data_IF_309036805431
#
_entry.id   IF_309036805431
#
_cell.length_a   1.000
_cell.length_b   1.000
_cell.length_c   1.000
_cell.angle_alpha   90.00
_cell.angle_beta   90.00
_cell.angle_gamma   90.00
#
_symmetry.space_group_name_H-M   'P 1'
#
loop_
_entity.id
_entity.type
_entity.pdbx_description
1 polymer ?
#
# COMPACT_ATOMS: atom_id res chain seq x y z
N UNK A 1 45.32 -44.76 -11.06
CA UNK A 1 43.63 -44.67 -11.83
C UNK A 1 42.66 -44.84 -10.06
N UNK A 2 41.84 -43.97 -9.74
CA UNK A 2 40.75 -43.42 -8.70
C UNK A 2 39.62 -44.15 -9.23
N UNK A 3 39.23 -45.36 -8.56
CA UNK A 3 37.89 -46.07 -8.39
C UNK A 3 36.98 -44.97 -8.32
N UNK A 4 35.88 -45.49 -9.45
CA UNK A 4 34.87 -44.92 -9.86
C UNK A 4 34.15 -44.18 -8.05
N UNK A 5 34.03 -45.23 -6.91
CA UNK A 5 33.55 -44.62 -6.13
C UNK A 5 34.70 -44.12 -5.30
N UNK A 6 35.85 -43.56 -5.73
CA UNK A 6 37.01 -42.38 -4.60
C UNK A 6 36.43 -41.26 -5.57
N UNK A 7 36.15 -41.09 -6.99
CA UNK A 7 35.82 -40.27 -8.08
C UNK A 7 34.27 -39.64 -7.19
N UNK A 8 33.00 -40.41 -7.03
CA UNK A 8 32.13 -39.96 -6.88
C UNK A 8 31.84 -39.48 -4.96
N UNK A 9 32.79 -40.02 -4.41
CA UNK A 9 33.07 -39.46 -2.62
C UNK A 9 33.64 -37.86 -2.94
N UNK A 10 34.56 -37.94 -4.02
CA UNK A 10 35.33 -36.50 -4.16
C UNK A 10 34.51 -35.67 -4.82
N UNK A 11 33.43 -35.87 -5.74
CA UNK A 11 32.40 -34.80 -6.04
C UNK A 11 31.88 -34.43 -5.52
N UNK A 12 30.53 -35.45 -4.49
CA UNK A 12 29.50 -35.28 -3.36
C UNK A 12 30.53 -34.23 -2.13
N UNK A 13 32.27 -34.46 -1.71
CA UNK A 13 32.73 -33.69 -0.53
C UNK A 13 32.55 -32.29 -1.58
N UNK A 14 33.01 -31.99 -3.24
CA UNK A 14 32.99 -30.78 -3.62
C UNK A 14 31.90 -30.29 -3.68
N UNK A 15 31.09 -30.83 -3.82
CA UNK A 15 29.50 -30.16 -4.10
C UNK A 15 29.28 -29.53 -2.26
N UNK A 16 29.40 -30.71 -1.38
CA UNK A 16 28.94 -30.34 -0.12
C UNK A 16 29.53 -29.04 0.60
N UNK A 17 31.15 -28.89 0.20
CA UNK A 17 32.14 -27.80 0.34
C UNK A 17 31.43 -26.40 -0.50
N UNK A 18 31.23 -26.54 -1.41
CA UNK A 18 30.30 -25.55 -2.33
C UNK A 18 29.41 -24.99 -1.59
N UNK A 19 28.39 -25.76 -1.04
CA UNK A 19 26.99 -25.43 -0.30
C UNK A 19 27.56 -24.59 1.04
N UNK A 20 28.65 -25.31 1.62
CA UNK A 20 29.06 -24.59 3.06
C UNK A 20 29.12 -23.38 2.59
N UNK A 21 30.06 -23.35 1.81
CA UNK A 21 31.02 -21.82 0.88
C UNK A 21 29.70 -20.69 0.89
N UNK A 22 29.06 -21.30 -0.18
CA UNK A 22 27.96 -20.39 -0.42
C UNK A 22 27.02 -19.73 0.60
N UNK A 23 26.83 -20.58 1.66
CA UNK A 23 25.70 -20.73 3.12
C UNK A 23 26.05 -19.51 3.81
N UNK A 24 27.81 -19.28 4.14
CA UNK A 24 28.65 -18.74 4.59
C UNK A 24 28.56 -17.48 3.73
N UNK A 25 28.57 -17.46 2.50
CA UNK A 25 28.63 -16.16 1.84
C UNK A 25 27.56 -15.09 2.17
N UNK A 26 26.50 -16.21 1.82
CA UNK A 26 25.35 -15.83 2.14
C UNK A 26 24.92 -14.86 3.30
N UNK A 27 25.26 -15.99 4.22
CA UNK A 27 25.24 -15.40 5.91
C UNK A 27 26.03 -13.95 6.12
N UNK A 28 27.03 -14.23 5.50
CA UNK A 28 28.11 -12.89 6.15
C UNK A 28 27.54 -11.67 5.53
N UNK A 29 27.05 -11.63 4.30
CA UNK A 29 26.62 -10.75 3.69
C UNK A 29 24.55 -10.29 4.12
N UNK A 30 23.98 -11.45 5.11
CA UNK A 30 23.10 -10.99 5.47
C UNK A 30 23.21 -10.62 6.93
N UNK A 31 24.29 -11.16 7.27
CA UNK A 31 24.66 -10.21 8.51
C UNK A 31 25.37 -8.92 8.20
N UNK A 32 26.08 -8.17 7.16
CA UNK A 32 26.61 -6.91 7.31
C UNK A 32 25.15 -6.15 6.88
N UNK A 33 24.22 -6.54 6.53
CA UNK A 33 22.84 -5.90 5.83
C UNK A 33 22.41 -5.82 7.44
N UNK A 34 22.45 -6.45 8.36
CA UNK A 34 21.67 -6.62 9.67
C UNK A 34 22.10 -6.02 11.21
N UNK A 35 23.63 -5.86 10.88
CA UNK A 35 23.77 -4.99 11.72
C UNK A 35 24.43 -3.80 11.35
N UNK A 36 24.66 -3.53 10.28
CA UNK A 36 25.51 -1.98 10.97
C UNK A 36 24.79 -0.64 10.80
N UNK A 37 24.63 -0.11 9.47
CA UNK A 37 24.46 1.16 9.13
C UNK A 37 22.91 1.44 8.32
N UNK A 38 22.71 0.01 7.81
CA UNK A 38 21.30 0.44 6.88
C UNK A 38 20.21 0.79 8.08
N UNK A 39 19.77 0.14 8.85
CA UNK A 39 18.77 0.09 10.14
C UNK A 39 18.80 1.48 10.86
N UNK A 40 20.47 1.56 11.07
CA UNK A 40 20.44 3.13 12.00
C UNK A 40 19.90 4.01 11.10
N UNK A 41 20.90 4.20 10.10
CA UNK A 41 20.27 5.42 9.18
C UNK A 41 19.11 5.55 8.88
N UNK A 42 18.52 4.44 8.59
CA UNK A 42 16.37 4.65 8.33
C UNK A 42 16.11 4.96 9.32
N UNK A 43 16.34 4.54 11.13
CA UNK A 43 15.91 5.41 11.64
C UNK A 43 15.99 6.43 12.15
N UNK A 44 17.86 7.21 11.66
CA UNK A 44 17.61 8.65 11.85
C UNK A 44 17.02 9.18 11.18
N UNK A 45 16.80 8.75 9.68
CA UNK A 45 15.91 9.28 8.87
C UNK A 45 14.54 9.72 9.24
N UNK A 46 14.16 8.55 10.10
CA UNK A 46 12.97 8.37 10.40
C UNK A 46 12.34 9.76 11.29
N UNK A 47 13.56 9.52 12.41
CA UNK A 47 13.42 10.31 13.99
C UNK A 47 13.21 12.08 12.97
N UNK A 48 14.12 12.22 12.24
CA UNK A 48 14.33 13.68 12.14
C UNK A 48 13.35 14.12 11.05
N UNK A 49 12.94 13.25 10.76
CA UNK A 49 11.25 13.15 10.03
C UNK A 49 10.18 13.81 10.69
N UNK A 50 9.86 13.02 12.00
CA UNK A 50 9.03 12.87 12.82
C UNK A 50 9.28 14.23 13.57
N UNK A 51 10.74 14.71 13.76
CA UNK A 51 10.61 16.15 14.50
C UNK A 51 10.07 17.25 13.59
N UNK A 52 10.59 16.85 12.02
CA UNK A 52 10.30 18.08 11.25
C UNK A 52 8.41 18.17 11.09
N UNK A 53 7.95 16.87 11.34
CA UNK A 53 6.37 16.69 11.12
C UNK A 53 6.02 17.50 11.94
N UNK A 54 6.40 17.02 13.29
CA UNK A 54 5.89 17.86 14.76
C UNK A 54 6.00 19.21 14.91
N UNK A 55 7.08 19.85 14.49
CA UNK A 55 7.32 21.69 14.67
C UNK A 55 6.44 21.95 13.96
N UNK A 56 6.69 21.56 12.23
CA UNK A 56 6.83 22.41 11.15
C UNK A 56 4.86 21.77 10.20
N UNK A 57 4.32 20.51 9.95
CA UNK A 57 3.96 20.04 9.11
C UNK A 57 2.58 19.93 9.94
N UNK A 58 2.23 19.63 10.89
CA UNK A 58 1.57 18.82 11.72
C UNK A 58 0.91 19.97 12.04
N UNK A 59 1.23 21.28 12.52
CA UNK A 59 0.17 22.36 12.59
C UNK A 59 -0.55 23.13 11.74
N UNK A 60 0.51 22.94 10.29
CA UNK A 60 -0.12 23.50 9.60
C UNK A 60 -1.03 22.76 8.54
N UNK A 61 -1.27 21.26 9.15
CA UNK A 61 -2.23 20.38 8.53
C UNK A 61 -3.37 20.26 9.32
N UNK A 62 -2.96 20.33 10.31
CA UNK A 62 -4.59 20.14 11.64
C UNK A 62 -4.86 21.85 12.28
N UNK A 63 -4.50 22.60 11.80
CA UNK A 63 -5.45 23.85 12.10
C UNK A 63 -6.55 23.46 11.85
N UNK A 64 -7.20 24.31 12.56
CA UNK A 64 -9.01 23.77 12.77
C UNK A 64 -9.75 24.62 11.75
N UNK A 65 -9.02 25.97 10.98
CA UNK A 65 -9.98 26.21 10.05
C UNK A 65 -9.55 25.95 8.82
N UNK A 66 -8.34 25.06 8.61
CA UNK A 66 -8.45 23.66 7.27
C UNK A 66 -9.35 22.46 7.32
N UNK A 67 -10.66 22.51 6.71
CA UNK A 67 -11.05 21.92 6.27
C UNK A 67 -10.84 21.56 5.20
N UNK A 68 -11.31 19.58 5.04
CA UNK A 68 -11.23 19.16 3.66
C UNK A 68 -12.51 18.87 3.30
N UNK A 69 -12.96 18.56 1.98
CA UNK A 69 -14.19 18.49 1.49
C UNK A 69 -14.31 17.32 0.47
N UNK A 70 -14.66 16.62 0.17
CA UNK A 70 -14.18 15.54 -0.79
C UNK A 70 -15.61 15.55 -2.03
N UNK A 71 -15.31 16.29 -3.15
CA UNK A 71 -16.86 16.79 -4.14
C UNK A 71 -16.50 15.09 -4.64
N UNK A 72 -17.61 14.73 -4.60
CA UNK A 72 -18.25 13.48 -6.35
C UNK A 72 -18.93 13.91 -7.41
N UNK A 73 -18.06 14.52 -8.23
CA UNK A 73 -18.90 14.87 -9.56
C UNK A 73 -19.91 14.11 -10.30
N UNK A 74 -19.94 13.19 -10.43
CA UNK A 74 -20.82 12.00 -10.72
C UNK A 74 -21.59 11.49 -9.69
N UNK A 75 -22.02 12.17 -8.58
CA UNK A 75 -23.13 12.00 -7.94
C UNK A 75 -23.77 13.57 -7.28
N UNK A 76 -24.94 13.15 -7.38
CA UNK A 76 -25.65 14.09 -7.14
C UNK A 76 -26.05 14.70 -5.08
N UNK A 77 -25.09 14.48 -4.52
CA UNK A 77 -24.57 14.48 -2.97
C UNK A 77 -23.34 15.76 -3.09
N UNK A 78 -24.53 16.53 -2.74
CA UNK A 78 -23.66 17.86 -1.96
C UNK A 78 -23.87 18.16 -0.77
N UNK A 79 -22.99 16.95 -0.43
CA UNK A 79 -22.92 16.83 1.20
C UNK A 79 -22.12 17.88 1.87
N UNK A 80 -22.05 19.00 2.33
CA UNK A 80 -21.45 19.82 3.17
C UNK A 80 -20.68 18.94 4.62
N UNK A 81 -21.06 18.28 4.80
CA UNK A 81 -20.07 17.31 5.72
C UNK A 81 -18.85 17.08 5.41
N UNK A 82 -17.74 17.49 6.63
CA UNK A 82 -16.53 17.62 6.50
C UNK A 82 -15.86 16.26 6.45
N UNK A 83 -14.95 16.39 6.26
CA UNK A 83 -14.30 14.96 6.23
C UNK A 83 -13.41 15.29 7.78
N UNK A 84 -13.72 13.94 9.09
CA UNK A 84 -13.49 14.01 10.33
C UNK A 84 -11.37 13.73 10.25
N UNK A 85 -11.34 14.33 11.31
CA UNK A 85 -9.87 14.69 11.20
C UNK A 85 -10.54 13.50 12.60
N UNK A 86 -8.82 12.44 12.00
CA UNK A 86 -8.70 11.81 12.98
C UNK A 86 -6.93 11.77 13.30
N UNK A 87 -7.72 11.86 14.91
CA UNK A 87 -5.99 11.75 15.65
C UNK A 87 -5.92 10.24 16.67
N UNK A 88 -5.66 9.34 16.27
CA UNK A 88 -6.11 8.07 16.52
C UNK A 88 -4.50 7.64 17.59
N UNK A 89 -5.02 7.16 18.77
CA UNK A 89 -3.52 6.58 19.19
C UNK A 89 -3.41 5.48 18.55
N UNK A 90 -4.41 4.54 18.16
CA UNK A 90 -4.24 3.11 17.17
C UNK A 90 -3.61 3.11 16.09
N UNK A 91 -3.08 3.98 14.96
CA UNK A 91 -2.19 4.00 14.17
C UNK A 91 -0.70 3.24 14.76
N UNK A 92 -0.52 3.53 15.71
CA UNK A 92 0.39 2.18 16.96
C UNK A 92 0.49 0.84 15.69
N UNK A 93 -0.73 0.43 15.50
CA UNK A 93 -0.84 -0.84 14.50
C UNK A 93 -0.18 -0.52 13.16
N UNK A 94 -0.11 0.11 12.50
CA UNK A 94 0.44 0.01 10.88
C UNK A 94 1.59 0.30 10.75
N UNK A 95 2.83 0.73 11.71
CA UNK A 95 4.25 0.09 11.47
C UNK A 95 3.81 -1.55 12.16
N UNK A 96 4.57 -2.27 11.57
CA UNK A 96 4.51 -3.77 12.24
C UNK A 96 5.71 -3.60 13.75
N UNK A 97 5.69 -4.19 14.88
CA UNK A 97 6.27 -4.44 15.81
C UNK A 97 7.73 -4.27 15.21
N UNK A 98 8.82 -3.60 15.90
CA UNK A 98 10.35 -4.19 15.14
C UNK A 98 10.63 -4.84 16.09
N UNK A 99 11.50 -6.19 15.78
CA UNK A 99 11.64 -7.09 16.71
C UNK A 99 13.05 -6.83 17.40
N UNK A 100 13.83 -5.71 16.84
CA UNK A 100 15.11 -4.84 16.70
C UNK A 100 15.25 -3.62 18.00
N UNK A 101 13.12 -3.82 18.52
CA UNK A 101 13.74 -2.63 19.50
C UNK A 101 12.30 -1.29 19.50
N UNK A 102 11.97 -0.52 20.01
CA UNK A 102 11.06 0.86 20.51
C UNK A 102 11.43 1.35 19.37
N UNK A 103 10.51 1.09 18.51
CA UNK A 103 10.08 2.54 17.27
C UNK A 103 10.20 3.90 17.59
N UNK A 104 10.72 4.71 17.28
CA UNK A 104 10.11 6.38 17.51
C UNK A 104 8.73 6.70 17.21
N UNK A 105 7.92 7.10 18.30
CA UNK A 105 6.11 7.20 18.32
C UNK A 105 6.22 8.42 17.52
N UNK A 106 5.02 9.00 16.75
CA UNK A 106 4.70 10.04 16.39
C UNK A 106 2.84 10.53 16.49
N UNK A 107 2.23 11.55 16.21
CA UNK A 107 1.08 11.41 16.45
C UNK A 107 0.85 11.44 14.99
N UNK A 108 0.14 10.35 14.67
CA UNK A 108 -0.69 10.45 13.26
C UNK A 108 -1.96 11.74 12.96
N UNK A 109 -1.70 12.16 11.71
CA UNK A 109 -3.11 13.28 11.32
C UNK A 109 -3.26 13.17 10.53
N UNK A 110 -4.55 12.77 10.29
CA UNK A 110 -4.98 12.52 8.69
C UNK A 110 -6.61 12.64 8.93
N UNK A 111 -7.36 13.47 7.26
CA UNK A 111 -8.63 13.40 7.61
C UNK A 111 -9.20 12.20 6.74
N UNK A 112 -10.53 11.61 7.39
CA UNK A 112 -10.79 10.11 6.70
C UNK A 112 -12.31 10.67 6.67
N UNK A 113 -13.34 9.90 5.87
CA UNK A 113 -14.29 9.60 5.33
C UNK A 113 -14.65 8.35 4.96
N UNK A 114 -15.77 7.49 5.42
CA UNK A 114 -16.49 6.95 5.15
C UNK A 114 -17.78 6.77 4.50
N UNK A 115 -18.00 6.23 3.16
CA UNK A 115 -18.70 6.75 2.50
C UNK A 115 -19.60 5.24 2.15
N UNK A 116 -20.68 5.25 2.28
CA UNK A 116 -21.12 4.52 1.35
C UNK A 116 -21.48 4.51 0.33
N UNK A 117 -21.24 3.33 -0.63
CA UNK A 117 -21.44 3.25 -2.17
C UNK A 117 -23.04 3.58 -2.55
N UNK A 118 -24.03 3.77 -1.87
CA UNK A 118 -25.17 3.87 -2.64
C UNK A 118 -24.86 5.83 -2.47
N UNK A 119 -24.32 6.28 -2.67
CA UNK A 119 -23.94 7.92 -2.20
C UNK A 119 -23.63 8.52 -4.28
N UNK A 120 -22.74 6.96 -4.74
CA UNK A 120 -21.97 7.49 -6.02
C UNK A 120 -22.77 7.87 -7.38
N UNK A 121 -24.09 8.22 -7.28
CA UNK A 121 -25.09 8.20 -8.03
C UNK A 121 -25.64 7.04 -8.66
N UNK A 122 -25.83 5.90 -7.81
CA UNK A 122 -25.36 4.79 -8.45
C UNK A 122 -27.06 4.49 -7.07
N UNK A 123 -28.66 4.99 -7.39
CA UNK A 123 -29.64 4.45 -6.86
C UNK A 123 -30.04 3.06 -7.31
N UNK A 124 -29.29 1.87 -6.30
CA UNK A 124 -29.58 0.74 -6.21
C UNK A 124 -27.75 0.20 -6.88
N UNK A 125 -28.28 -1.17 -6.56
CA UNK A 125 -26.92 -2.16 -6.67
C UNK A 125 -26.02 -2.13 -8.05
N UNK A 126 -25.26 -1.86 -8.33
CA UNK A 126 -24.77 -1.81 -9.67
C UNK A 126 -24.82 -2.84 -10.60
N UNK A 127 -25.75 -2.40 -11.93
CA UNK A 127 -26.40 -3.40 -12.65
C UNK A 127 -25.47 -4.32 -13.33
N UNK A 128 -24.10 -3.47 -13.91
CA UNK A 128 -23.00 -4.49 -14.75
C UNK A 128 -21.67 -3.72 -14.55
N UNK A 129 -20.81 -4.57 -14.63
CA UNK A 129 -19.05 -4.42 -14.15
C UNK A 129 -18.84 -3.45 -15.92
N UNK A 130 -18.36 -2.57 -15.34
CA UNK A 130 -17.45 -1.83 -16.40
C UNK A 130 -16.34 -1.36 -15.86
N UNK A 131 -15.47 -1.90 -16.99
CA UNK A 131 -14.13 -1.70 -16.53
C UNK A 131 -13.27 -0.16 -16.72
N UNK A 132 -14.33 0.06 -17.47
CA UNK A 132 -14.05 1.19 -18.13
C UNK A 132 -14.88 2.99 -16.89
N UNK A 133 -15.44 2.13 -16.50
CA UNK A 133 -16.47 3.18 -14.92
C UNK A 133 -15.36 4.35 -14.26
N UNK A 134 -15.03 5.49 -14.26
CA UNK A 134 -14.00 5.85 -13.36
C UNK A 134 -15.09 6.72 -12.81
N UNK A 135 -14.36 7.15 -11.44
CA UNK A 135 -14.83 8.25 -10.57
C UNK A 135 -14.16 9.89 -10.25
N UNK A 136 -14.80 10.66 -10.70
CA UNK A 136 -13.96 12.00 -10.71
C UNK A 136 -14.16 12.85 -8.71
N UNK A 137 -13.35 13.26 -8.17
CA UNK A 137 -13.17 13.72 -7.15
C UNK A 137 -12.29 15.14 -7.04
N UNK A 138 -12.95 15.88 -6.24
CA UNK A 138 -12.22 17.04 -5.96
C UNK A 138 -12.25 17.37 -4.53
N UNK A 139 -11.03 17.88 -3.89
CA UNK A 139 -10.79 18.27 -2.50
C UNK A 139 -10.95 19.82 -2.15
N UNK A 140 -11.61 20.34 -1.92
CA UNK A 140 -11.91 21.74 -1.42
C UNK A 140 -11.41 21.47 0.07
N UNK A 141 -10.59 22.83 0.13
CA UNK A 141 -9.80 23.15 0.90
C UNK A 141 -10.32 24.54 1.26
N UNK A 142 -10.96 24.48 2.67
CA UNK A 142 -11.09 26.01 3.28
C UNK A 142 -10.25 26.53 4.29
N UNK A 143 -9.36 27.21 3.77
CA UNK A 143 -8.05 27.81 4.77
C UNK A 143 -8.22 29.69 4.30
N UNK A 144 -8.72 30.08 5.11
CA UNK A 144 -8.87 31.48 5.50
C UNK A 144 -7.32 32.13 4.97
N UNK A 145 -7.47 33.67 4.29
CA UNK A 145 -8.40 34.00 3.34
C UNK A 145 -9.13 33.33 2.23
N UNK A 146 -8.87 31.80 1.81
CA UNK A 146 -8.63 31.50 0.53
C UNK A 146 -9.19 30.24 0.61
N UNK A 147 -10.09 30.01 -0.39
CA UNK A 147 -10.76 28.73 -0.54
C UNK A 147 -10.11 27.93 -1.98
N UNK A 148 -9.68 27.02 -1.88
CA UNK A 148 -8.87 26.35 -2.78
C UNK A 148 -9.39 25.30 -3.26
N UNK A 149 -9.45 24.43 -4.62
CA UNK A 149 -9.94 23.25 -4.79
C UNK A 149 -8.74 23.06 -5.71
N UNK A 150 -8.50 21.04 -5.13
CA UNK A 150 -7.34 20.36 -5.96
C UNK A 150 -8.14 19.48 -6.14
N UNK A 151 -7.99 19.44 -7.60
CA UNK A 151 -8.69 18.22 -8.37
C UNK A 151 -7.79 17.08 -8.28
N UNK A 152 -8.51 15.91 -8.38
CA UNK A 152 -7.66 14.70 -8.31
C UNK A 152 -7.92 14.07 -9.39
N UNK A 153 -6.82 13.26 -9.79
CA UNK A 153 -7.29 12.67 -11.47
C UNK A 153 -8.44 11.44 -10.76
N UNK A 154 -9.04 11.08 -12.24
CA UNK A 154 -9.72 10.00 -12.27
C UNK A 154 -9.59 8.96 -11.78
N UNK A 155 -10.42 7.81 -10.49
CA UNK A 155 -9.98 7.17 -10.26
C UNK A 155 -10.87 5.88 -11.06
N UNK A 156 -10.34 4.64 -11.44
CA UNK A 156 -10.95 3.75 -11.96
C UNK A 156 -11.68 2.50 -10.34
N UNK A 157 -13.17 2.74 -11.24
CA UNK A 157 -14.03 2.40 -10.07
C UNK A 157 -14.06 0.89 -10.04
N UNK A 158 -13.81 0.04 -11.20
CA UNK A 158 -13.49 -1.27 -11.23
C UNK A 158 -11.64 -1.80 -11.63
N UNK A 159 -11.58 -2.98 -11.26
CA UNK A 159 -9.91 -3.36 -12.08
C UNK A 159 -10.24 -4.72 -11.86
N UNK A 160 -9.59 -5.02 -13.22
CA UNK A 160 -9.58 -6.37 -13.56
C UNK A 160 -8.36 -6.76 -13.43
N UNK A 161 -7.78 -7.83 -12.33
CA UNK A 161 -6.47 -8.52 -12.68
C UNK A 161 -6.09 -9.97 -13.18
N UNK A 162 -5.52 -10.05 -14.60
CA UNK A 162 -5.46 -11.76 -14.74
C UNK A 162 -3.98 -12.09 -14.57
N UNK A 163 -4.11 -13.44 -14.26
CA UNK A 163 -3.34 -14.30 -14.02
C UNK A 163 -3.55 -15.55 -14.43
N UNK A 164 -2.28 -15.81 -14.91
CA UNK A 164 -1.78 -17.34 -16.07
C UNK A 164 -2.12 -18.40 -14.86
N UNK A 165 -3.41 -19.18 -15.11
CA UNK A 165 -3.25 -20.24 -13.84
C UNK A 165 -3.74 -22.17 -14.28
N UNK A 166 -2.99 -22.43 -13.95
CA UNK A 166 -3.06 -23.98 -15.14
C UNK A 166 -4.85 -24.47 -14.48
N UNK A 167 -5.59 -24.41 -13.68
CA UNK A 167 -6.53 -24.99 -12.71
C UNK A 167 -7.65 -24.03 -12.50
N UNK A 168 -8.89 -24.21 -12.66
CA UNK A 168 -10.00 -23.85 -12.06
C UNK A 168 -9.92 -23.47 -10.87
N UNK A 169 -9.45 -24.67 -10.32
CA UNK A 169 -9.80 -24.50 -8.34
C UNK A 169 -8.29 -23.80 -8.19
N UNK A 170 -6.84 -23.35 -8.67
CA UNK A 170 -6.19 -22.84 -8.59
C UNK A 170 -6.91 -20.86 -8.40
N UNK A 171 -7.65 -20.95 -9.31
CA UNK A 171 -7.91 -19.72 -9.20
C UNK A 171 -9.02 -19.07 -8.86
N UNK A 172 -10.29 -20.03 -8.01
CA UNK A 172 -11.21 -20.26 -6.95
C UNK A 172 -10.90 -19.86 -5.63
N UNK A 173 -9.75 -20.10 -5.16
CA UNK A 173 -8.39 -19.95 -4.21
C UNK A 173 -8.42 -18.12 -4.43
N UNK A 174 -8.42 -17.39 -5.15
CA UNK A 174 -8.02 -16.10 -5.44
C UNK A 174 -9.77 -15.57 -5.63
N UNK A 175 -10.69 -16.31 -5.84
CA UNK A 175 -12.51 -15.75 -6.06
C UNK A 175 -12.35 -15.16 -7.54
N UNK A 176 -12.09 -15.98 -8.39
CA UNK A 176 -11.97 -15.66 -10.16
C UNK A 176 -12.63 -16.16 -10.86
N UNK A 177 -12.80 -15.68 -11.97
CA UNK A 177 -13.25 -16.32 -13.25
C UNK A 177 -12.12 -17.30 -13.91
N UNK A 178 -12.54 -18.53 -13.79
CA UNK A 178 -11.42 -19.10 -15.02
C UNK A 178 -11.76 -19.73 -16.14
N UNK A 179 -11.24 -18.72 -17.32
CA UNK A 179 -11.07 -19.49 -18.79
C UNK A 179 -10.37 -20.51 -18.94
N UNK A 180 -10.96 -21.50 -19.13
CA UNK A 180 -10.07 -22.62 -20.05
C UNK A 180 -9.00 -22.49 -21.37
N UNK A 181 -9.55 -21.86 -21.88
CA UNK A 181 -9.15 -21.21 -23.55
C UNK A 181 -8.21 -20.72 -23.75
N UNK A 182 -7.58 -19.49 -22.55
CA UNK A 182 -6.62 -18.66 -22.21
C UNK A 182 -5.76 -19.24 -21.14
N UNK A 183 -6.24 -20.29 -20.37
CA UNK A 183 -5.67 -20.83 -19.12
C UNK A 183 -5.87 -19.17 -18.06
N UNK A 184 -6.52 -18.67 -17.97
CA UNK A 184 -6.79 -17.13 -17.62
C UNK A 184 -7.53 -17.07 -16.44
N UNK A 185 -7.15 -16.90 -15.22
CA UNK A 185 -7.89 -15.94 -13.91
C UNK A 185 -8.13 -14.80 -13.71
N UNK A 186 -9.70 -14.38 -14.28
CA UNK A 186 -9.91 -13.13 -14.18
C UNK A 186 -10.05 -12.76 -12.40
N UNK A 187 -9.57 -11.82 -12.02
CA UNK A 187 -10.11 -11.57 -10.28
C UNK A 187 -10.84 -10.04 -10.54
N UNK A 188 -12.11 -10.05 -10.40
CA UNK A 188 -12.53 -8.34 -10.38
C UNK A 188 -12.67 -7.84 -9.13
N UNK A 189 -12.65 -6.54 -9.10
CA UNK A 189 -12.44 -5.72 -7.85
C UNK A 189 -12.90 -4.61 -7.93
N UNK A 190 -13.67 -3.92 -7.10
CA UNK A 190 -14.27 -2.59 -6.89
C UNK A 190 -13.30 -1.51 -5.92
N UNK A 191 -13.83 -0.64 -5.75
CA UNK A 191 -12.86 0.79 -5.42
C UNK A 191 -13.10 0.47 -4.23
N UNK A 192 -12.33 0.11 -3.10
CA UNK A 192 -13.13 0.67 -1.47
C UNK A 192 -11.77 1.39 -0.58
N UNK A 193 -10.87 2.02 -1.12
CA UNK A 193 -10.00 2.61 -0.47
C UNK A 193 -9.73 3.77 -1.54
N UNK A 194 -9.32 4.49 -0.87
CA UNK A 194 -8.63 5.75 -1.95
C UNK A 194 -7.84 6.90 -1.04
N UNK A 195 -6.71 7.20 -1.15
CA UNK A 195 -6.11 7.81 0.10
C UNK A 195 -4.99 8.67 -1.22
N UNK A 196 -4.90 10.12 -0.48
CA UNK A 196 -4.11 11.07 -1.34
C UNK A 196 -3.63 11.70 -0.57
N UNK A 197 -2.02 12.04 -0.81
CA UNK A 197 -1.33 12.72 -0.05
C UNK A 197 -0.76 14.44 -0.59
N UNK A 198 -1.35 15.35 0.02
CA UNK A 198 -1.18 16.78 -0.26
C UNK A 198 -0.44 17.65 0.73
N UNK A 199 0.39 18.81 -0.15
CA UNK A 199 0.73 19.67 0.78
C UNK A 199 0.68 20.77 0.15
N UNK A 200 1.32 21.97 0.95
CA UNK A 200 1.14 23.48 1.25
C UNK A 200 2.58 24.09 0.12
N UNK A 201 2.36 24.75 -1.05
CA UNK A 201 4.05 25.96 -1.56
C UNK A 201 4.40 26.25 -0.54
N UNK A 202 5.21 27.19 -0.80
CA UNK A 202 5.74 28.18 -0.57
C UNK A 202 4.79 29.54 -0.61
N UNK A 203 3.93 29.45 -1.44
CA UNK A 203 3.02 30.61 -1.38
C UNK A 203 1.92 30.19 -0.25
N UNK A 204 1.52 29.18 0.25
CA UNK A 204 0.38 28.75 0.97
C UNK A 204 -0.96 28.25 0.26
N UNK A 205 -0.55 27.20 -0.79
CA UNK A 205 -1.32 26.85 -1.66
C UNK A 205 -0.92 25.33 -1.82
N UNK A 206 -2.48 24.84 -1.35
CA UNK A 206 -2.72 23.21 -1.21
C UNK A 206 -2.51 22.53 -2.18
N UNK A 207 -1.55 21.52 -2.73
CA UNK A 207 -1.44 20.60 -4.36
C UNK A 207 -1.70 19.65 -3.95
N UNK A 208 -1.93 18.57 -4.89
CA UNK A 208 -1.81 17.15 -4.55
C UNK A 208 -0.18 16.44 -4.69
N UNK A 209 0.26 15.79 -4.23
CA UNK A 209 1.75 15.71 -4.16
C UNK A 209 1.39 14.37 -5.09
N UNK A 210 1.91 14.51 -6.21
CA UNK A 210 2.51 13.74 -6.78
C UNK A 210 3.63 13.04 -7.45
N UNK A 211 4.40 11.96 -7.19
CA UNK A 211 5.52 11.47 -7.97
C UNK A 211 6.10 12.22 -9.29
N UNK A 212 7.05 12.88 -8.70
CA UNK A 212 7.68 13.88 -9.96
C UNK A 212 7.92 12.99 -11.40
N UNK A 213 7.94 11.49 -11.23
CA UNK A 213 8.69 10.66 -12.44
C UNK A 213 7.68 9.79 -12.38
N UNK A 214 6.74 9.06 -11.46
CA UNK A 214 5.48 8.60 -11.81
C UNK A 214 4.39 9.06 -11.72
N UNK A 215 4.11 9.73 -11.69
CA UNK A 215 3.31 10.85 -11.24
C UNK A 215 1.82 10.17 -10.64
N UNK A 216 2.90 9.10 -10.02
CA UNK A 216 1.89 8.35 -9.04
C UNK A 216 1.60 9.74 -7.52
N UNK A 217 0.17 9.34 -7.35
CA UNK A 217 -0.18 9.90 -6.50
C UNK A 217 -0.86 8.78 -5.17
N UNK A 218 -0.55 8.97 -3.54
CA UNK A 218 -1.18 8.10 -3.13
C UNK A 218 -0.65 8.14 -1.34
N UNK A 219 -1.26 7.41 -0.71
CA UNK A 219 -0.73 7.12 0.65
C UNK A 219 0.02 5.64 0.86
N UNK A 220 0.68 5.54 0.12
CA UNK A 220 1.34 3.76 -0.14
C UNK A 220 2.55 4.36 -0.84
N UNK A 221 3.61 4.02 -0.23
CA UNK A 221 4.26 3.95 -1.09
C UNK A 221 5.06 4.25 -2.43
N UNK A 222 5.63 4.89 -2.99
CA UNK A 222 6.26 5.08 -4.28
C UNK A 222 5.63 4.06 -5.25
N UNK A 223 5.68 2.82 -4.77
CA UNK A 223 5.35 1.29 -5.90
C UNK A 223 4.11 1.35 -5.40
N UNK A 224 2.76 2.03 -4.64
CA UNK A 224 1.55 1.50 -4.82
C UNK A 224 0.72 2.45 -5.18
N UNK A 225 -0.32 2.47 -5.57
CA UNK A 225 -1.26 3.28 -6.37
C UNK A 225 -1.95 4.03 -4.85
N UNK A 226 -2.66 5.26 -5.41
CA UNK A 226 -3.61 5.76 -4.53
C UNK A 226 -4.49 4.55 -3.48
N UNK A 227 -4.79 3.73 -4.60
CA UNK A 227 -6.25 3.26 -4.18
C UNK A 227 -5.91 1.74 -4.00
N UNK A 228 -6.98 1.12 -3.19
CA UNK A 228 -7.18 0.12 -2.44
C UNK A 228 -8.90 -0.72 -3.20
N UNK A 229 -8.69 -1.92 -3.74
CA UNK A 229 -9.62 -2.75 -4.40
C UNK A 229 -10.28 -3.58 -3.20
N UNK A 230 -11.47 -3.89 -3.09
CA UNK A 230 -12.08 -5.12 -2.67
C UNK A 230 -12.50 -6.37 -3.52
N UNK A 231 -11.96 -7.56 -3.42
CA UNK A 231 -12.38 -8.70 -4.56
C UNK A 231 -13.81 -8.57 -4.36
N UNK A 232 -14.81 -8.57 -5.49
CA UNK A 232 -15.36 -9.68 -5.64
C UNK A 232 -15.94 -10.75 -6.21
N UNK A 233 -15.99 -11.85 -4.84
CA UNK A 233 -16.09 -13.13 -4.91
C UNK A 233 -16.91 -13.76 -5.75
N UNK A 234 -15.91 -14.56 -6.70
CA UNK A 234 -16.76 -15.65 -7.46
C UNK A 234 -16.68 -16.82 -6.95
N UNK A 235 -17.66 -18.06 -7.44
CA UNK A 235 -17.38 -18.90 -7.00
C UNK A 235 -17.22 -20.13 -8.07
N UNK A 236 -16.99 -20.92 -8.15
CA UNK A 236 -16.25 -21.90 -9.09
C UNK A 236 -17.70 -22.01 -10.16
N UNK A 237 -17.45 -21.81 -11.45
CA UNK A 237 -17.99 -21.83 -12.82
C UNK A 237 -19.25 -20.29 -13.02
N UNK A 238 -18.94 -19.60 -11.57
CA UNK A 238 -19.44 -18.46 -11.89
C UNK A 238 -18.57 -17.07 -12.66
N UNK A 239 -19.45 -16.30 -12.92
CA UNK A 239 -18.83 -15.06 -13.97
C UNK A 239 -19.28 -13.95 -13.04
N UNK A 240 -18.69 -12.49 -13.61
CA UNK A 240 -18.82 -11.63 -13.00
C UNK A 240 -20.31 -11.21 -13.40
N UNK A 241 -21.09 -11.74 -14.62
CA UNK A 241 -22.41 -10.79 -14.32
C UNK A 241 -23.34 -11.61 -13.72
N UNK A 242 -23.09 -12.96 -13.10
CA UNK A 242 -23.79 -13.56 -11.93
C UNK A 242 -23.81 -12.50 -10.40
N UNK A 243 -23.01 -12.47 -9.92
CA UNK A 243 -22.66 -11.33 -9.38
C UNK A 243 -23.11 -9.94 -9.61
N UNK A 244 -23.97 -9.35 -10.37
CA UNK A 244 -24.97 -8.09 -10.90
C UNK A 244 -26.28 -8.28 -10.29
N UNK A 245 -26.86 -7.57 -9.41
CA UNK A 245 -26.08 -6.09 -8.95
C UNK A 245 -25.80 -6.57 -7.87
N UNK A 246 -23.89 -5.78 -7.83
CA UNK A 246 -23.56 -5.99 -6.76
C UNK A 246 -23.62 -4.44 -5.31
N UNK A 247 -23.71 -5.43 -4.45
CA UNK A 247 -23.91 -3.96 -3.36
C UNK A 247 -22.31 -3.76 -2.97
N UNK A 248 -21.89 -2.73 -3.42
CA UNK A 248 -20.45 -2.26 -2.45
C UNK A 248 -20.68 -1.86 -0.74
N UNK A 249 -19.47 -2.55 -0.65
CA UNK A 249 -19.22 -1.53 0.34
C UNK A 249 -18.88 0.04 0.88
N UNK A 250 -18.60 -0.14 2.32
CA UNK A 250 -18.01 1.26 2.31
C UNK A 250 -17.01 2.11 1.33
N UNK A 251 -16.73 3.04 0.84
CA UNK A 251 -16.09 3.49 -0.04
C UNK A 251 -15.28 4.03 1.59
N UNK A 252 -14.13 4.37 1.87
CA UNK A 252 -13.45 5.01 2.66
C UNK A 252 -12.18 6.16 1.76
N UNK A 253 -12.14 7.39 2.39
CA UNK A 253 -11.42 8.23 2.03
C UNK A 253 -10.81 8.69 3.04
N UNK A 254 -9.05 8.74 2.62
CA UNK A 254 -8.36 9.47 2.99
C UNK A 254 -7.47 10.16 3.04
N UNK A 255 -6.84 11.73 3.45
CA UNK A 255 -6.17 12.35 3.32
C UNK A 255 -5.14 12.96 4.09
N UNK A 256 -3.81 13.02 3.64
CA UNK A 256 -2.73 12.53 4.20
C UNK A 256 -1.70 14.00 3.70
N UNK A 257 -0.94 14.09 4.99
CA UNK A 257 0.32 15.32 4.68
C UNK A 257 1.17 14.51 3.92
N UNK A 258 1.53 15.49 2.78
CA UNK A 258 3.14 14.21 2.17
C UNK A 258 4.10 13.70 3.15
N UNK A 259 4.29 15.21 4.25
CA UNK A 259 5.14 14.92 5.04
C UNK A 259 4.88 14.07 6.70
N UNK A 260 3.69 13.44 6.10
CA UNK A 260 3.30 12.30 7.06
C UNK A 260 4.38 11.31 7.28
N UNK A 261 5.00 11.02 8.72
CA UNK A 261 6.34 10.07 9.22
C UNK A 261 5.38 8.56 7.99
N UNK A 262 5.02 8.25 8.50
CA UNK A 262 4.34 6.91 7.98
C UNK A 262 4.70 6.56 6.50
N UNK A 263 4.72 7.29 5.71
CA UNK A 263 4.69 7.55 3.82
C UNK A 263 6.17 7.34 4.10
N UNK A 264 7.37 7.95 4.36
CA UNK A 264 8.46 8.22 4.85
C UNK A 264 8.93 6.41 5.48
N UNK A 265 7.94 6.36 6.60
CA UNK A 265 8.53 4.96 7.11
C UNK A 265 8.27 3.90 5.71
N UNK A 266 6.95 3.91 5.04
CA UNK A 266 6.96 2.82 4.02
C UNK A 266 7.94 2.56 3.16
N UNK A 267 8.67 4.03 2.38
CA UNK A 267 9.32 3.75 1.67
C UNK A 267 11.10 3.67 2.02
N UNK A 268 11.28 3.55 3.39
CA UNK A 268 12.45 3.32 3.94
C UNK A 268 12.54 1.93 4.04
N UNK A 269 11.44 1.49 4.37
CA UNK A 269 10.57 0.19 4.45
C UNK A 269 10.68 -0.59 3.47
N UNK A 270 10.60 -0.13 2.00
CA UNK A 270 10.22 -0.77 1.13
C UNK A 270 8.45 -1.44 1.35
N UNK A 271 7.95 -0.98 2.08
CA UNK A 271 5.99 -1.81 2.02
C UNK A 271 6.21 -2.43 2.93
N UNK A 272 7.32 -2.83 3.46
CA UNK A 272 7.50 -4.13 4.69
C UNK A 272 7.05 -3.87 5.78
N UNK A 273 7.02 -2.33 6.06
CA UNK A 273 7.17 -1.58 7.41
C UNK A 273 8.24 -2.65 8.60
N UNK A 274 9.06 -2.63 8.23
CA UNK A 274 10.20 -3.39 8.84
C UNK A 274 11.29 -2.57 8.88
N UNK A 275 11.85 -1.95 9.49
CA UNK A 275 13.20 -0.97 9.46
C UNK A 275 14.15 -1.96 9.55
N UNK A 276 14.40 -3.40 9.95
CA UNK A 276 15.27 -4.24 9.92
C UNK A 276 15.30 -5.19 9.74
N UNK A 277 15.65 -6.64 9.84
CA UNK A 277 15.07 -7.30 8.91
C UNK A 277 13.74 -7.88 9.01
N UNK A 278 13.20 -8.24 7.70
CA UNK A 278 11.83 -9.30 7.75
C UNK A 278 12.09 -10.54 8.51
N UNK A 279 10.84 -11.04 8.70
CA UNK A 279 11.01 -12.26 9.20
C UNK A 279 11.01 -13.73 8.78
N UNK A 280 11.25 -13.26 7.84
CA UNK A 280 11.84 -14.07 6.25
C UNK A 280 13.02 -13.96 6.08
N UNK A 281 13.68 -12.77 5.97
CA UNK A 281 15.19 -12.70 6.43
C UNK A 281 15.73 -13.27 6.89
N UNK A 282 15.22 -13.03 8.92
CA UNK A 282 15.77 -13.58 9.73
C UNK A 282 15.72 -15.07 9.68
N UNK A 283 14.49 -15.69 9.20
CA UNK A 283 14.46 -17.18 9.26
C UNK A 283 15.83 -17.52 7.67
N UNK A 284 16.30 -16.82 6.31
CA UNK A 284 17.26 -16.98 5.58
C UNK A 284 18.74 -16.73 6.29
N UNK A 285 18.93 -15.65 7.31
CA UNK A 285 20.02 -15.71 8.43
C UNK A 285 19.94 -17.01 9.05
N UNK A 286 19.47 -17.39 9.85
CA UNK A 286 19.46 -18.34 10.80
C UNK A 286 19.56 -19.56 9.74
N UNK A 287 18.94 -20.12 9.17
CA UNK A 287 19.31 -21.41 8.16
C UNK A 287 20.85 -20.74 7.74
N UNK A 288 21.14 -19.98 7.04
CA UNK A 288 22.40 -19.46 6.84
C UNK A 288 23.60 -19.53 7.83
N UNK A 289 23.28 -19.55 9.07
CA UNK A 289 24.31 -19.10 10.28
C UNK A 289 24.39 -21.22 10.46
N UNK A 290 23.26 -21.88 10.67
CA UNK A 290 23.41 -23.34 10.86
C UNK A 290 24.76 -24.17 9.72
N UNK A 291 24.38 -23.55 8.85
CA UNK A 291 25.49 -23.71 7.55
C UNK A 291 27.00 -23.32 7.77
N UNK A 292 27.17 -22.54 8.85
CA UNK A 292 28.69 -22.38 9.01
C UNK A 292 29.61 -23.21 9.32
#
# INVERSE_FOLDING_TARGET
MLTVEKQVKLFLYIIYLLLLITGCIIGVVFLTKSFGETRETRLEVYEEDILYWNQTKRSEFGDSDVKFMVHFEDADVNDDEGITQVTSESVEHQLMEDKYGELPKYDPLYYSRKEKASWFGVEGPFTEFNDTKKMKFSISVKDEPTNQTITIPELPLYHIKKLKMSTATGCNRHHGHFESTGNTCYIYSILSHACVQIDKDAGGKWYLNTNKLTKAFGCYSQYHNATSYTVIPLETGERIEDKMPYTMGDLTWEIRNAYDPLLLAEVLTEDTNNFGLSSTELRYLGIAMLFC
#
